data_IF_290498360815
#
_entry.id   IF_290498360815
#
_cell.length_a   1.000
_cell.length_b   1.000
_cell.length_c   1.000
_cell.angle_alpha   90.00
_cell.angle_beta   90.00
_cell.angle_gamma   90.00
#
_symmetry.space_group_name_H-M   'P 1'
#
loop_
_entity.id
_entity.type
_entity.pdbx_description
1 polymer ?
#
# COMPACT_ATOMS: atom_id res chain seq x y z
N UNK A 1 1.74 10.28 38.12
CA UNK A 1 1.83 10.56 36.34
C UNK A 1 2.78 10.22 36.32
N UNK A 2 4.16 9.00 35.64
CA UNK A 2 5.53 9.11 35.99
C UNK A 2 5.60 9.63 34.26
N UNK A 3 6.50 10.86 34.38
CA UNK A 3 7.10 11.17 33.18
C UNK A 3 7.84 10.46 32.45
N UNK A 4 7.78 9.92 31.30
CA UNK A 4 8.59 8.85 30.79
C UNK A 4 9.83 9.67 30.48
N UNK A 5 10.87 9.63 31.30
CA UNK A 5 12.49 10.62 30.96
C UNK A 5 13.26 9.98 30.45
N UNK A 6 14.23 10.37 29.47
CA UNK A 6 15.22 9.49 29.33
C UNK A 6 16.58 9.77 30.17
N UNK A 7 17.74 8.74 30.59
CA UNK A 7 18.53 8.67 31.24
C UNK A 7 19.35 10.15 31.50
N UNK A 8 19.45 11.17 30.50
CA UNK A 8 19.49 12.51 30.76
C UNK A 8 18.48 13.44 31.01
N UNK A 9 17.41 13.02 31.27
CA UNK A 9 15.98 13.90 32.46
C UNK A 9 15.53 14.70 30.69
N UNK A 10 15.38 13.91 29.49
CA UNK A 10 14.78 14.21 28.38
C UNK A 10 12.91 14.02 28.40
N UNK A 11 12.11 14.77 28.58
CA UNK A 11 10.97 13.90 28.12
C UNK A 11 10.89 12.86 26.89
N UNK A 12 10.52 11.87 27.02
CA UNK A 12 10.22 10.65 25.63
C UNK A 12 9.12 10.91 25.07
N UNK A 13 9.10 11.33 23.94
CA UNK A 13 8.26 11.51 23.06
C UNK A 13 8.11 10.43 22.37
N UNK A 14 6.19 9.61 22.42
CA UNK A 14 5.93 8.60 21.60
C UNK A 14 5.39 8.54 20.18
N UNK A 15 5.29 7.93 19.16
CA UNK A 15 5.31 8.10 18.22
C UNK A 15 4.49 6.79 18.49
N UNK A 16 2.85 6.81 17.46
CA UNK A 16 2.16 5.83 17.62
C UNK A 16 1.86 5.81 16.19
N UNK A 17 1.55 4.33 15.77
CA UNK A 17 1.63 4.14 14.27
C UNK A 17 0.67 3.11 14.18
N UNK A 18 -0.34 3.25 13.50
CA UNK A 18 -1.50 2.50 12.86
C UNK A 18 -1.23 1.51 12.04
N UNK A 19 -1.51 0.28 11.59
CA UNK A 19 -1.02 -0.78 11.01
C UNK A 19 -2.55 -2.08 10.79
N UNK A 20 -2.61 -2.19 9.80
CA UNK A 20 -3.52 -3.32 9.11
C UNK A 20 -3.40 -4.86 9.48
N UNK A 21 -1.94 -4.87 9.25
CA UNK A 21 -1.65 -6.36 8.99
C UNK A 21 -1.24 -6.66 10.17
N UNK A 22 -0.24 -7.93 10.31
CA UNK A 22 0.54 -8.52 11.18
C UNK A 22 1.80 -8.46 11.87
N UNK A 23 2.46 -8.69 12.73
CA UNK A 23 3.87 -8.52 12.94
C UNK A 23 4.86 -9.11 11.77
N UNK A 24 4.77 -10.03 11.43
CA UNK A 24 5.54 -10.54 10.66
C UNK A 24 5.44 -10.19 8.72
N UNK A 25 4.62 -9.36 8.35
CA UNK A 25 4.67 -8.51 7.32
C UNK A 25 5.78 -7.34 7.31
N UNK A 26 6.26 -7.70 6.16
CA UNK A 26 7.46 -6.30 5.69
C UNK A 26 7.47 -5.45 5.63
N UNK A 27 6.39 -4.95 5.56
CA UNK A 27 6.40 -3.16 6.15
C UNK A 27 6.22 -3.02 7.72
N UNK A 28 5.59 -3.57 8.32
CA UNK A 28 5.45 -4.08 10.31
C UNK A 28 7.15 -4.05 10.15
N UNK A 29 7.57 -4.66 9.63
CA UNK A 29 8.96 -5.17 9.99
C UNK A 29 10.16 -3.65 9.89
N UNK A 30 9.60 -2.87 8.55
CA UNK A 30 10.63 -2.04 8.04
C UNK A 30 10.51 -0.67 8.95
N UNK A 31 9.01 -0.30 9.25
CA UNK A 31 8.59 0.44 10.16
C UNK A 31 8.92 0.19 12.01
N UNK A 32 9.23 -0.90 12.47
CA UNK A 32 10.18 -1.35 13.51
C UNK A 32 11.81 -0.91 13.12
N UNK A 33 11.84 -1.15 12.19
CA UNK A 33 13.61 -0.85 12.29
C UNK A 33 13.66 0.64 11.77
N UNK A 34 12.77 1.40 11.29
CA UNK A 34 13.05 2.62 11.65
C UNK A 34 12.78 3.55 12.84
N UNK A 35 11.53 3.49 13.57
CA UNK A 35 11.07 3.07 14.58
C UNK A 35 12.60 3.25 16.23
N UNK A 36 13.10 2.07 15.88
CA UNK A 36 14.25 1.74 16.53
C UNK A 36 15.57 2.38 16.48
N UNK A 37 15.77 2.76 15.04
CA UNK A 37 16.80 3.65 14.50
C UNK A 37 17.08 5.23 14.96
N UNK A 38 15.77 5.51 14.56
CA UNK A 38 14.98 7.24 15.66
C UNK A 38 15.12 7.07 17.20
N UNK A 39 15.17 5.96 17.93
CA UNK A 39 15.26 6.08 19.52
C UNK A 39 16.45 6.25 19.35
N UNK A 40 17.35 5.03 18.71
CA UNK A 40 19.18 5.43 18.96
C UNK A 40 19.20 6.55 18.81
N UNK A 41 19.35 7.34 17.72
CA UNK A 41 20.07 8.38 16.89
C UNK A 41 19.43 9.63 17.48
N UNK A 42 18.23 9.39 18.50
CA UNK A 42 17.50 10.63 19.43
C UNK A 42 18.02 10.17 20.77
N UNK A 43 19.01 9.38 20.97
CA UNK A 43 19.26 8.82 22.89
C UNK A 43 18.16 9.00 23.11
N UNK A 44 16.89 8.09 22.74
CA UNK A 44 15.87 8.42 23.64
C UNK A 44 14.51 9.08 23.71
N UNK A 45 14.65 10.07 23.09
CA UNK A 45 14.03 11.10 23.17
C UNK A 45 12.32 10.63 22.16
N UNK A 46 13.12 9.53 21.42
CA UNK A 46 11.52 9.41 20.57
C UNK A 46 11.13 7.76 20.69
N UNK A 47 10.42 6.94 21.06
CA UNK A 47 10.06 5.77 21.18
C UNK A 47 8.77 5.69 20.40
N UNK A 48 9.13 4.54 19.27
CA UNK A 48 7.72 4.22 18.52
C UNK A 48 7.07 2.88 18.85
N UNK A 49 5.53 3.50 19.12
CA UNK A 49 5.06 2.28 19.34
C UNK A 49 3.48 1.61 17.98
N UNK A 50 4.00 0.36 17.70
CA UNK A 50 3.04 0.29 16.23
C UNK A 50 1.97 -0.53 16.78
N UNK A 51 0.53 0.14 16.62
CA UNK A 51 -0.49 -0.99 16.79
C UNK A 51 -0.71 -1.76 15.44
N UNK A 52 -0.58 -3.46 15.42
CA UNK A 52 -0.64 -4.63 13.76
C UNK A 52 -2.15 -4.52 14.41
N UNK A 53 -2.60 -5.02 12.83
CA UNK A 53 -3.37 -6.16 13.25
C UNK A 53 -5.05 -5.11 12.77
N UNK A 54 -5.10 -3.97 12.57
CA UNK A 54 -5.87 -3.24 12.35
C UNK A 54 -7.06 -2.44 13.93
N UNK A 55 -6.34 -2.92 14.73
CA UNK A 55 -6.57 -2.80 16.50
C UNK A 55 -7.11 -1.53 16.50
N UNK A 56 -6.57 -0.69 16.04
CA UNK A 56 -7.12 0.78 15.96
C UNK A 56 -7.69 1.24 14.87
N UNK A 57 -8.76 0.57 14.31
CA UNK A 57 -9.67 0.69 12.98
C UNK A 57 -9.37 0.58 12.08
N UNK A 58 -10.39 0.56 11.05
CA UNK A 58 -10.17 0.59 9.38
C UNK A 58 -9.06 1.56 9.25
N UNK A 59 -8.69 1.26 7.39
CA UNK A 59 -7.75 2.15 6.94
C UNK A 59 -8.07 3.53 6.82
N UNK A 60 -8.77 3.74 6.26
CA UNK A 60 -9.91 4.97 6.17
C UNK A 60 -9.99 5.85 7.52
N UNK A 61 -10.15 5.00 8.51
CA UNK A 61 -10.60 5.80 9.66
C UNK A 61 -8.83 6.36 10.59
N UNK A 62 -7.91 5.41 10.46
CA UNK A 62 -6.93 6.10 10.18
C UNK A 62 -5.63 7.48 9.56
N UNK A 63 -6.46 7.32 8.69
CA UNK A 63 -5.88 9.21 8.29
C UNK A 63 -6.84 10.24 9.11
N UNK A 64 -8.07 9.78 9.51
CA UNK A 64 -8.99 10.84 9.93
C UNK A 64 -8.21 10.89 11.77
N UNK A 65 -7.35 10.01 12.09
CA UNK A 65 -7.08 9.94 13.59
C UNK A 65 -5.58 10.59 13.65
N UNK A 66 -4.89 10.83 12.30
CA UNK A 66 -3.39 11.36 12.13
C UNK A 66 -4.24 12.81 11.61
N UNK A 67 -5.50 13.10 11.00
CA UNK A 67 -5.23 14.56 10.82
C UNK A 67 -5.93 14.89 12.34
N UNK A 68 -6.43 14.44 12.75
CA UNK A 68 -6.55 15.05 14.26
C UNK A 68 -5.87 15.29 15.09
N UNK A 69 -4.58 14.43 15.17
CA UNK A 69 -3.04 14.17 16.02
C UNK A 69 -3.84 13.35 16.94
N UNK A 70 -4.83 12.51 16.66
CA UNK A 70 -5.07 11.21 17.24
C UNK A 70 -3.70 10.11 17.10
N UNK A 71 -3.33 9.88 16.33
CA UNK A 71 -2.18 9.28 16.26
C UNK A 71 -1.31 9.87 15.24
N UNK A 72 -0.03 9.41 15.32
CA UNK A 72 1.37 10.18 14.37
C UNK A 72 1.83 9.63 13.01
N UNK A 73 1.48 8.23 13.09
CA UNK A 73 1.57 7.76 11.55
C UNK A 73 0.93 6.64 11.44
N UNK A 74 0.53 6.03 10.14
CA UNK A 74 0.08 5.25 9.47
C UNK A 74 0.65 4.34 8.24
N UNK A 75 0.33 3.17 8.12
CA UNK A 75 0.31 2.76 6.96
C UNK A 75 -0.80 2.17 6.19
N UNK A 76 -1.08 2.99 4.71
CA UNK A 76 -2.34 2.90 4.60
C UNK A 76 -2.40 2.59 3.25
N UNK A 77 -3.53 2.11 2.08
CA UNK A 77 -3.05 1.89 0.77
C UNK A 77 -2.91 3.41 0.53
N UNK A 78 -2.82 3.35 -1.36
CA UNK A 78 -2.35 4.50 -1.81
C UNK A 78 -4.01 5.24 -1.94
N UNK A 79 -5.26 4.37 -1.76
CA UNK A 79 -6.48 4.55 -2.14
C UNK A 79 -6.79 5.78 -0.91
N UNK A 80 -5.97 5.39 0.18
CA UNK A 80 -6.87 7.10 1.29
C UNK A 80 -6.32 8.44 0.96
N UNK A 81 -5.18 8.45 0.50
CA UNK A 81 -4.94 9.46 0.20
C UNK A 81 -5.65 9.98 -1.33
N UNK A 82 -5.91 9.21 -2.24
CA UNK A 82 -6.93 9.49 -3.34
C UNK A 82 -8.21 10.08 -2.69
N UNK A 83 -8.90 9.42 -1.84
CA UNK A 83 -9.86 9.83 -1.35
C UNK A 83 -10.17 11.34 -1.22
N UNK A 84 -9.06 12.00 -0.90
CA UNK A 84 -8.62 13.28 -0.45
C UNK A 84 -8.17 14.58 -1.69
N UNK A 85 -7.42 13.79 -2.42
CA UNK A 85 -6.30 14.38 -3.64
C UNK A 85 -7.03 13.17 -4.54
N UNK A 86 -7.59 13.40 -5.46
CA UNK A 86 -7.73 12.58 -6.84
C UNK A 86 -6.24 12.45 -7.86
N UNK A 87 -5.32 13.24 -7.34
CA UNK A 87 -4.30 12.76 -8.31
C UNK A 87 -3.20 11.86 -7.89
N UNK A 88 -3.86 11.41 -6.50
CA UNK A 88 -3.23 9.98 -6.28
C UNK A 88 -3.61 8.81 -6.83
N UNK A 89 -4.13 8.77 -7.68
CA UNK A 89 -4.91 8.00 -8.55
C UNK A 89 -3.69 7.14 -9.47
N UNK A 90 -2.77 8.13 -10.17
CA UNK A 90 -1.33 7.89 -10.64
C UNK A 90 -0.45 7.58 -9.86
N UNK A 91 -0.38 7.13 -8.60
CA UNK A 91 0.79 6.54 -7.88
C UNK A 91 0.36 5.55 -7.60
N UNK A 92 -0.95 4.47 -7.99
CA UNK A 92 -1.37 2.89 -7.91
C UNK A 92 -2.07 2.80 -9.40
N UNK A 93 -1.97 3.51 -10.51
CA UNK A 93 -2.49 3.02 -11.54
C UNK A 93 -2.26 1.79 -12.08
N UNK A 94 -3.15 0.92 -12.59
CA UNK A 94 -3.11 0.09 -13.22
C UNK A 94 -2.34 -0.04 -14.62
N UNK A 95 -1.79 -1.28 -14.18
CA UNK A 95 -0.38 -1.65 -15.43
C UNK A 95 0.80 -0.21 -15.61
N UNK A 96 1.08 0.46 -15.01
CA UNK A 96 1.84 1.48 -14.99
C UNK A 96 3.08 1.21 -14.73
N UNK A 97 3.29 0.42 -13.57
CA UNK A 97 5.05 0.04 -12.88
C UNK A 97 4.90 -1.45 -13.62
N UNK A 98 6.82 -1.21 -14.39
CA UNK A 98 7.31 -2.94 -14.93
C UNK A 98 6.71 -3.36 -14.21
N UNK A 99 7.32 -3.52 -13.03
CA UNK A 99 7.71 -4.23 -11.34
C UNK A 99 7.76 -3.73 -10.07
N UNK A 100 8.00 -3.79 -9.30
CA UNK A 100 8.20 -3.88 -7.58
C UNK A 100 9.54 -2.57 -8.01
N UNK A 101 10.69 -2.72 -8.37
CA UNK A 101 11.81 -2.31 -8.37
C UNK A 101 11.54 -0.75 -9.47
N UNK A 102 10.61 -0.89 -10.40
CA UNK A 102 10.39 -0.03 -11.23
C UNK A 102 9.96 1.56 -9.98
N UNK A 103 8.85 0.49 -9.32
CA UNK A 103 8.24 1.76 -8.61
C UNK A 103 9.23 1.76 -7.50
N UNK A 104 9.91 1.40 -6.82
CA UNK A 104 11.17 1.96 -5.87
C UNK A 104 12.03 2.37 -6.41
N UNK A 105 12.59 2.63 -7.85
CA UNK A 105 13.05 3.70 -8.45
C UNK A 105 12.41 4.99 -8.65
N UNK A 106 11.31 4.94 -8.61
CA UNK A 106 10.07 6.35 -8.79
C UNK A 106 10.56 6.87 -7.43
N UNK A 107 9.68 5.88 -6.58
CA UNK A 107 9.60 6.36 -5.44
C UNK A 107 11.29 7.26 -4.65
N UNK A 108 11.98 6.42 -4.73
CA UNK A 108 13.77 7.49 -4.45
C UNK A 108 13.88 8.27 -5.18
N UNK A 109 13.31 8.54 -6.91
CA UNK A 109 13.90 9.21 -7.38
C UNK A 109 13.72 11.16 -6.82
N UNK A 110 12.61 10.77 -5.93
CA UNK A 110 11.22 12.20 -6.01
C UNK A 110 10.48 12.64 -6.71
N UNK A 111 10.00 11.05 -7.75
CA UNK A 111 9.19 11.96 -8.49
C UNK A 111 7.33 12.09 -8.01
N UNK A 112 7.25 11.69 -6.44
CA UNK A 112 6.38 11.95 -6.19
C UNK A 112 6.40 13.18 -4.86
N UNK A 113 7.39 13.84 -4.77
CA UNK A 113 7.64 15.00 -3.78
C UNK A 113 6.82 15.81 -3.95
N UNK A 114 6.22 16.50 -4.92
CA UNK A 114 5.02 17.50 -5.24
C UNK A 114 3.94 16.96 -4.31
N UNK A 115 3.51 15.94 -5.34
CA UNK A 115 2.18 15.62 -4.73
C UNK A 115 2.26 15.17 -3.44
N UNK A 116 2.87 14.18 -2.84
CA UNK A 116 3.09 14.11 -1.63
C UNK A 116 3.11 15.21 -0.42
N UNK A 117 3.80 15.92 -0.71
CA UNK A 117 3.89 17.09 0.10
C UNK A 117 2.47 18.20 0.24
N UNK A 118 2.17 18.07 -0.95
CA UNK A 118 0.86 18.65 -1.18
C UNK A 118 -0.44 18.47 -0.37
N UNK A 119 -0.08 17.28 0.31
CA UNK A 119 -1.33 16.42 1.25
C UNK A 119 -1.12 17.19 2.37
N UNK A 120 -0.05 17.70 2.82
CA UNK A 120 0.19 18.76 4.19
C UNK A 120 -1.48 19.12 4.41
N UNK A 121 -1.81 20.15 3.19
CA UNK A 121 -3.31 20.85 3.39
C UNK A 121 -4.57 20.10 3.91
N UNK A 122 -4.27 19.08 4.17
CA UNK A 122 -5.55 17.69 4.97
C UNK A 122 -5.02 17.48 6.42
N UNK A 123 -3.74 17.96 6.91
CA UNK A 123 -2.85 18.26 8.13
C UNK A 123 -2.11 16.49 8.21
N UNK A 124 -2.34 16.10 6.97
CA UNK A 124 -1.21 14.71 7.13
C UNK A 124 0.19 15.06 6.36
N UNK A 125 0.83 14.31 6.15
CA UNK A 125 2.11 14.14 4.97
C UNK A 125 2.74 12.85 4.21
N UNK A 126 2.41 12.37 3.37
CA UNK A 126 2.27 11.61 2.31
C UNK A 126 4.19 11.18 2.64
N UNK A 127 4.90 10.52 3.06
CA UNK A 127 6.11 10.32 3.67
C UNK A 127 7.18 9.58 2.29
N UNK A 128 6.58 8.26 2.43
CA UNK A 128 7.03 7.39 0.88
C UNK A 128 6.02 6.43 0.66
N UNK A 129 6.64 5.30 -0.21
CA UNK A 129 5.68 4.31 -0.36
C UNK A 129 6.35 3.32 0.44
N UNK A 130 5.63 1.98 0.84
CA UNK A 130 5.81 0.67 1.19
C UNK A 130 5.45 -0.23 -0.57
N UNK A 131 6.14 -0.94 -1.21
CA UNK A 131 5.16 -2.19 -1.86
C UNK A 131 4.12 -2.86 -0.73
N UNK A 132 3.09 -2.81 -1.33
CA UNK A 132 2.21 -4.20 -0.98
C UNK A 132 2.81 -5.15 -2.20
N UNK A 133 3.39 -5.39 -3.03
CA UNK A 133 3.68 -6.90 -3.84
C UNK A 133 2.71 -6.29 -5.44
N UNK A 134 2.48 -7.28 -6.10
CA UNK A 134 1.58 -7.40 -7.15
C UNK A 134 0.20 -7.80 -6.97
N UNK A 135 -0.60 -6.76 -7.37
CA UNK A 135 -1.48 -7.25 -7.43
C UNK A 135 -2.41 -8.28 -8.10
N UNK A 136 -3.27 -9.54 -8.17
CA UNK A 136 -3.98 -10.35 -8.78
C UNK A 136 -5.32 -10.91 -8.25
N UNK A 137 -5.75 -11.35 -9.23
CA UNK A 137 -7.16 -11.99 -9.10
C UNK A 137 -7.38 -13.52 -8.47
N UNK A 138 -7.96 -13.65 -7.58
CA UNK A 138 -8.12 -14.90 -6.91
C UNK A 138 -10.07 -15.37 -6.82
N UNK A 139 -10.18 -16.54 -6.85
CA UNK A 139 -11.92 -16.91 -7.27
C UNK A 139 -11.69 -18.16 -7.10
N UNK A 140 -12.65 -18.99 -7.25
CA UNK A 140 -13.06 -20.20 -7.50
C UNK A 140 -12.89 -20.77 -8.60
N UNK A 141 -12.71 -20.31 -9.49
CA UNK A 141 -12.41 -20.39 -11.31
C UNK A 141 -11.05 -19.60 -11.27
N UNK A 142 -10.70 -20.36 -12.77
CA UNK A 142 -9.35 -19.64 -13.04
C UNK A 142 -9.83 -18.59 -13.99
N UNK A 143 -9.42 -17.38 -13.63
CA UNK A 143 -9.33 -16.23 -14.77
C UNK A 143 -8.44 -16.10 -15.56
N UNK A 144 -8.53 -16.36 -16.60
CA UNK A 144 -7.46 -16.40 -17.97
C UNK A 144 -7.65 -15.27 -18.81
N UNK A 145 -8.68 -14.70 -18.84
CA UNK A 145 -8.95 -13.92 -20.09
C UNK A 145 -10.01 -12.91 -19.37
N UNK A 146 -10.43 -11.36 -19.81
CA UNK A 146 -11.46 -10.35 -19.16
C UNK A 146 -12.57 -11.10 -19.09
N UNK A 147 -12.84 -12.16 -20.12
CA UNK A 147 -14.41 -12.45 -20.54
C UNK A 147 -14.72 -12.83 -19.03
N UNK A 148 -13.86 -14.19 -18.75
CA UNK A 148 -13.72 -14.83 -17.47
C UNK A 148 -14.76 -13.82 -16.19
N UNK A 149 -14.11 -12.82 -16.71
CA UNK A 149 -14.51 -11.33 -15.42
C UNK A 149 -15.92 -11.32 -15.34
N UNK A 150 -16.83 -11.74 -16.31
CA UNK A 150 -17.64 -11.19 -16.96
C UNK A 150 -19.14 -11.81 -15.93
N UNK A 151 -19.70 -10.65 -15.35
CA UNK A 151 -20.62 -10.66 -14.39
C UNK A 151 -20.08 -11.33 -12.81
N UNK A 152 -19.06 -11.09 -12.45
CA UNK A 152 -18.28 -11.68 -11.45
C UNK A 152 -18.23 -9.91 -10.34
N UNK A 153 -18.49 -10.07 -9.07
CA UNK A 153 -18.41 -9.08 -8.47
C UNK A 153 -17.05 -9.41 -7.98
N UNK A 154 -16.53 -8.30 -8.51
CA UNK A 154 -15.01 -8.35 -7.89
C UNK A 154 -14.51 -7.39 -6.60
N UNK A 155 -14.68 -7.70 -5.27
CA UNK A 155 -14.06 -6.49 -4.52
C UNK A 155 -12.63 -6.09 -4.60
N UNK A 156 -12.71 -4.78 -4.34
CA UNK A 156 -11.35 -3.79 -4.27
C UNK A 156 -11.25 -2.92 -3.06
N UNK A 157 -10.16 -2.30 -2.68
CA UNK A 157 -10.24 -1.14 -1.72
C UNK A 157 -11.32 -0.07 -2.03
N UNK A 158 -11.52 0.61 -1.12
CA UNK A 158 -12.26 1.86 -1.32
C UNK A 158 -11.56 2.88 -2.44
N UNK A 159 -11.65 2.83 -3.56
CA UNK A 159 -10.83 3.49 -4.60
C UNK A 159 -11.78 3.24 -5.49
N UNK A 160 -12.35 4.86 -6.67
CA UNK A 160 -12.87 5.19 -7.75
C UNK A 160 -12.31 4.13 -8.60
N UNK A 161 -10.48 4.36 -8.76
CA UNK A 161 -9.84 3.61 -9.67
C UNK A 161 -9.43 2.34 -9.60
N UNK A 162 -9.67 1.88 -9.07
CA UNK A 162 -9.89 0.19 -8.73
C UNK A 162 -11.41 -0.41 -8.63
N UNK A 163 -12.45 0.74 -8.45
CA UNK A 163 -13.64 0.43 -8.94
C UNK A 163 -14.11 0.61 -10.86
N UNK A 164 -12.88 1.93 -10.85
CA UNK A 164 -13.27 1.45 -12.51
C UNK A 164 -12.12 0.57 -13.18
N UNK A 165 -11.29 0.11 -12.69
CA UNK A 165 -10.34 -0.69 -13.67
C UNK A 165 -11.02 -2.64 -13.61
N UNK A 166 -11.90 -2.82 -12.96
CA UNK A 166 -12.86 -4.11 -12.39
C UNK A 166 -13.80 -3.45 -13.78
N UNK A 167 -14.69 -2.87 -13.69
CA UNK A 167 -15.25 -2.56 -15.14
C UNK A 167 -14.80 -2.46 -16.49
N UNK A 168 -13.45 -1.57 -16.48
CA UNK A 168 -12.56 -2.17 -17.67
C UNK A 168 -12.07 -3.22 -18.26
N UNK A 169 -12.07 -4.09 -17.47
CA UNK A 169 -11.57 -5.09 -17.45
C UNK A 169 -12.94 -6.44 -17.63
N UNK A 170 -14.39 -6.30 -17.61
CA UNK A 170 -15.27 -6.63 -18.05
C UNK A 170 -16.11 -6.95 -16.38
N UNK A 171 -15.79 -6.69 -15.16
CA UNK A 171 -16.28 -7.58 -14.19
C UNK A 171 -17.10 -6.56 -13.05
N UNK A 172 -17.82 -6.73 -12.35
CA UNK A 172 -18.23 -5.63 -11.25
C UNK A 172 -17.51 -5.51 -10.19
N UNK A 173 -16.97 -4.54 -10.04
CA UNK A 173 -16.42 -3.82 -8.75
C UNK A 173 -17.24 -3.29 -7.63
N UNK A 174 -16.54 -3.91 -6.51
CA UNK A 174 -17.74 -3.31 -5.16
C UNK A 174 -16.22 -3.54 -3.91
N UNK A 175 -16.56 -1.93 -3.49
CA UNK A 175 -15.50 -1.45 -2.11
C UNK A 175 -16.18 -2.11 -1.45
N UNK A 176 -14.73 -2.46 -0.07
CA UNK A 176 -15.02 -3.40 1.47
C UNK A 176 -13.78 -3.09 1.52
N UNK A 177 -14.16 -3.31 3.07
CA UNK A 177 -12.61 -3.46 4.33
C UNK A 177 -11.77 -4.85 3.92
N UNK A 178 -10.81 -4.83 4.14
CA UNK A 178 -10.15 -6.04 4.01
C UNK A 178 -10.47 -7.28 4.70
N UNK A 179 -10.60 -6.87 5.93
CA UNK A 179 -11.48 -7.69 7.35
C UNK A 179 -12.68 -8.42 6.51
N UNK A 180 -13.45 -8.12 5.62
CA UNK A 180 -14.95 -8.66 5.30
C UNK A 180 -14.53 -9.51 3.79
N UNK A 181 -13.09 -9.01 3.33
CA UNK A 181 -13.15 -10.29 2.12
C UNK A 181 -13.05 -11.69 2.27
N UNK A 182 -12.99 -12.10 3.68
CA UNK A 182 -13.14 -13.83 3.50
C UNK A 182 -14.43 -13.88 3.70
N UNK A 183 -15.52 -13.72 4.73
CA UNK A 183 -16.81 -13.97 4.94
C UNK A 183 -17.45 -13.64 4.02
N UNK A 184 -16.97 -12.20 2.99
CA UNK A 184 -17.72 -12.14 1.63
C UNK A 184 -17.83 -13.16 0.72
N UNK A 185 -16.40 -13.52 0.48
CA UNK A 185 -16.10 -14.71 -0.68
C UNK A 185 -16.77 -16.14 -0.06
N UNK A 186 -16.78 -16.15 1.10
CA UNK A 186 -17.44 -17.43 1.76
C UNK A 186 -19.30 -17.40 1.74
N UNK A 187 -19.69 -16.66 1.73
CA UNK A 187 -21.23 -16.21 1.79
C UNK A 187 -21.59 -16.11 0.14
N UNK A 188 -21.15 -15.92 -0.94
CA UNK A 188 -20.85 -15.74 -1.96
C UNK A 188 -21.32 -14.28 -2.61
N UNK A 189 -21.31 -13.43 -1.59
CA UNK A 189 -21.33 -11.26 -1.28
C UNK A 189 -20.47 -11.40 -2.75
N UNK A 190 -19.35 -11.75 -2.85
CA UNK A 190 -18.62 -11.73 -3.79
C UNK A 190 -18.28 -12.86 -4.38
N UNK A 191 -17.31 -12.72 -5.85
CA UNK A 191 -16.90 -13.66 -6.74
C UNK A 191 -15.45 -13.56 -6.41
N UNK A 192 -14.81 -12.89 -6.75
CA UNK A 192 -13.72 -12.62 -6.76
C UNK A 192 -12.87 -11.87 -5.44
N UNK A 193 -11.84 -11.86 -5.19
CA UNK A 193 -10.78 -10.62 -4.58
C UNK A 193 -9.67 -10.16 -5.53
N UNK A 194 -8.76 -9.35 -5.05
CA UNK A 194 -7.66 -9.30 -5.77
C UNK A 194 -6.55 -8.51 -4.52
N UNK A 195 -5.81 -9.30 -4.56
CA UNK A 195 -4.20 -8.86 -3.63
C UNK A 195 -3.13 -9.40 -4.19
N UNK A 196 -1.94 -9.56 -2.95
CA UNK A 196 -0.60 -9.67 -3.25
C UNK A 196 -0.86 -11.12 -2.41
N UNK A 197 0.12 -12.34 -3.32
CA UNK A 197 0.24 -13.62 -2.41
C UNK A 197 -0.01 -13.81 -1.05
N UNK A 198 1.39 -12.39 -0.86
CA UNK A 198 1.16 -12.70 0.92
C UNK A 198 -0.11 -11.93 1.84
N UNK A 199 -1.29 -11.03 1.11
CA UNK A 199 -2.17 -11.09 1.69
C UNK A 199 -2.99 -12.05 1.83
N UNK A 200 -3.46 -12.63 0.71
CA UNK A 200 -4.45 -13.97 0.24
C UNK A 200 -3.61 -14.77 1.07
N UNK A 201 -2.27 -15.43 0.98
CA UNK A 201 -2.01 -16.10 2.12
C UNK A 201 -2.07 -16.33 3.74
N UNK A 202 -1.55 -14.92 4.37
CA UNK A 202 -1.94 -14.48 5.49
C UNK A 202 -3.40 -14.84 6.40
N UNK A 203 -4.29 -14.09 5.29
CA UNK A 203 -5.91 -13.82 5.22
C UNK A 203 -6.87 -15.63 5.35
N UNK A 204 -5.45 -16.21 4.78
CA UNK A 204 -6.19 -17.79 4.27
C UNK A 204 -7.53 -17.50 3.58
N UNK A 205 -7.61 -16.50 2.61
CA UNK A 205 -8.23 -16.22 1.15
C UNK A 205 -7.76 -17.64 0.33
N UNK A 206 -6.75 -18.32 0.08
CA UNK A 206 -7.35 -19.94 -0.42
C UNK A 206 -8.34 -20.92 -0.47
N UNK A 207 -8.28 -20.61 1.40
CA UNK A 207 -9.67 -21.60 1.77
C UNK A 207 -10.90 -21.34 1.16
N UNK A 208 -11.13 -19.79 0.67
CA UNK A 208 -12.56 -19.23 0.18
C UNK A 208 -12.49 -18.99 -1.62
N UNK A 209 -11.61 -18.62 -1.58
CA UNK A 209 -11.36 -18.44 -3.64
C UNK A 209 -9.50 -19.40 -3.70
N UNK A 210 -9.51 -20.61 -4.43
CA UNK A 210 -8.13 -21.60 -4.15
C UNK A 210 -7.95 -21.04 -5.60
N UNK A 211 -8.32 -20.64 -6.61
CA UNK A 211 -7.96 -20.12 -7.56
C UNK A 211 -7.22 -18.65 -8.02
N UNK A 212 -5.86 -18.64 -7.64
CA UNK A 212 -4.62 -17.77 -7.69
C UNK A 212 -4.22 -17.05 -9.46
N UNK A 213 -4.71 -16.04 -9.94
CA UNK A 213 -4.74 -15.75 -11.25
C UNK A 213 -3.51 -14.38 -10.95
N UNK A 214 -2.45 -14.35 -11.77
CA UNK A 214 -1.44 -13.60 -11.85
C UNK A 214 -2.07 -12.35 -13.11
N UNK A 215 -3.13 -11.71 -12.84
CA UNK A 215 -3.39 -10.82 -13.90
C UNK A 215 -2.29 -9.63 -13.52
N UNK A 216 -1.33 -9.65 -12.40
CA UNK A 216 -0.36 -8.42 -12.54
C UNK A 216 -1.05 -6.96 -12.63
N UNK A 217 -2.14 -6.67 -12.05
CA UNK A 217 -3.06 -5.77 -12.54
C UNK A 217 -2.66 -4.10 -11.85
N UNK A 218 -2.15 -4.24 -10.77
CA UNK A 218 -1.25 -3.30 -10.28
C UNK A 218 -0.16 -3.82 -9.13
N UNK A 219 0.99 -2.94 -9.68
CA UNK A 219 1.93 -2.90 -8.61
C UNK A 219 1.72 -1.84 -7.30
N UNK A 220 1.41 -2.47 -6.53
CA UNK A 220 0.89 -1.58 -5.67
C UNK A 220 1.43 -1.08 -4.85
N UNK A 221 1.37 0.64 -4.63
CA UNK A 221 1.83 1.09 -3.41
C UNK A 221 1.06 1.10 -1.72
N UNK A 222 1.45 0.84 -0.89
CA UNK A 222 0.97 1.32 0.21
C UNK A 222 1.71 2.55 0.52
N UNK A 223 1.42 3.81 1.15
CA UNK A 223 2.04 4.87 1.98
C UNK A 223 2.14 5.05 2.99
N UNK A 224 3.41 5.60 3.29
CA UNK A 224 3.44 5.81 4.83
C UNK A 224 3.07 7.17 5.00
N UNK A 225 1.80 7.70 6.14
CA UNK A 225 1.53 8.66 6.22
C UNK A 225 1.83 9.12 7.97
N UNK A 226 2.04 10.61 8.06
CA UNK A 226 2.42 10.96 9.35
C UNK A 226 1.65 12.72 9.66
N UNK A 227 1.33 12.30 10.62
CA UNK A 227 0.91 14.04 10.99
C UNK A 227 1.18 15.33 10.86
N UNK A 228 0.66 16.08 10.17
CA UNK A 228 1.92 17.81 10.01
C UNK A 228 2.30 18.05 11.38
N UNK A 229 1.34 17.92 12.50
CA UNK A 229 1.68 18.22 14.03
C UNK A 229 2.90 17.41 14.55
N UNK A 230 2.85 15.99 14.49
CA UNK A 230 4.14 15.25 14.59
C UNK A 230 5.24 15.70 14.15
N UNK A 231 5.31 16.20 12.68
CA UNK A 231 6.15 16.19 11.79
C UNK A 231 7.12 17.76 12.43
N UNK A 232 5.96 18.74 12.27
CA UNK A 232 6.15 20.26 12.85
C UNK A 232 6.80 20.00 14.58
N UNK A 233 6.69 19.31 14.75
CA UNK A 233 7.32 19.19 16.51
C UNK A 233 8.74 18.49 16.60
N UNK A 234 9.34 18.11 15.65
CA UNK A 234 10.72 17.60 15.66
C UNK A 234 11.12 19.55 15.10
N UNK A 235 13.00 19.12 15.72
CA UNK A 235 13.63 19.77 15.64
C UNK A 235 14.71 19.72 14.02
N UNK A 236 14.45 20.68 13.68
CA UNK A 236 15.14 20.34 12.36
C UNK A 236 16.30 19.59 12.12
N UNK A 237 17.40 19.08 13.37
CA UNK A 237 18.14 17.85 13.13
C UNK A 237 17.48 16.57 13.22
N UNK A 238 16.54 16.45 14.02
CA UNK A 238 15.38 15.07 14.33
C UNK A 238 14.80 14.90 12.91
N UNK A 239 14.22 15.80 12.68
CA UNK A 239 13.64 16.10 11.15
C UNK A 239 14.84 15.51 9.64
N UNK A 240 15.63 15.65 10.23
CA UNK A 240 16.52 15.49 9.25
C UNK A 240 17.23 14.07 9.13
N UNK A 241 17.17 13.41 10.53
CA UNK A 241 17.72 12.68 10.91
C UNK A 241 16.38 11.34 10.62
N UNK A 242 15.17 11.94 10.26
CA UNK A 242 13.94 10.87 10.57
C UNK A 242 13.81 10.48 8.80
N UNK A 243 14.12 11.87 8.40
CA UNK A 243 13.99 11.97 7.03
C UNK A 243 14.57 10.71 6.28
N UNK A 244 15.97 10.84 6.48
CA UNK A 244 17.05 9.72 6.21
C UNK A 244 16.46 8.47 6.29
N UNK A 245 15.71 8.33 7.72
CA UNK A 245 15.34 7.17 7.98
C UNK A 245 14.31 6.18 7.37
N UNK A 246 13.40 7.47 7.14
CA UNK A 246 12.25 6.90 6.45
C UNK A 246 13.10 6.64 4.77
N UNK A 247 13.89 7.08 3.75
CA UNK A 247 14.57 6.34 2.61
C UNK A 247 14.83 5.23 2.62
N UNK A 248 15.96 5.28 3.84
CA UNK A 248 16.30 4.04 4.41
C UNK A 248 15.20 2.71 4.60
N UNK A 249 14.02 2.62 5.38
CA UNK A 249 13.34 2.00 5.65
C UNK A 249 12.53 1.90 4.07
N UNK A 250 12.20 2.28 3.36
CA UNK A 250 12.28 2.33 1.87
C UNK A 250 12.49 1.27 1.11
N UNK A 251 13.96 0.86 1.16
CA UNK A 251 14.49 0.01 0.57
C UNK A 251 14.71 -1.21 1.48
N UNK A 252 15.00 -0.93 2.83
CA UNK A 252 14.32 -1.96 3.63
C UNK A 252 13.49 -3.08 3.73
N UNK A 253 12.51 -2.52 2.88
CA UNK A 253 10.11 -2.73 2.99
C UNK A 253 10.79 -3.36 1.65
N UNK A 254 11.20 -2.95 0.37
CA UNK A 254 10.79 -3.77 -0.63
C UNK A 254 11.54 -5.12 -1.06
N UNK A 255 13.19 -4.62 -0.30
CA UNK A 255 14.00 -6.12 -0.20
C UNK A 255 13.27 -7.20 0.53
N UNK A 256 12.38 -6.89 1.17
CA UNK A 256 12.01 -7.73 2.37
C UNK A 256 10.52 -8.17 1.80
N UNK A 257 9.92 -7.49 1.30
CA UNK A 257 8.82 -8.08 0.52
C UNK A 257 9.15 -8.99 -0.16
N UNK A 258 9.91 -8.51 -1.13
CA UNK A 258 10.53 -9.43 -2.55
C UNK A 258 10.92 -10.68 -1.99
N UNK A 259 11.42 -11.02 -0.51
CA UNK A 259 11.79 -12.04 -0.08
C UNK A 259 10.35 -13.02 0.40
N UNK A 260 9.36 -12.14 1.06
CA UNK A 260 8.09 -13.21 1.79
C UNK A 260 7.46 -13.43 0.47
N UNK A 261 7.67 -12.73 -0.95
CA UNK A 261 6.45 -13.43 -1.70
C UNK A 261 6.35 -14.77 -1.76
N UNK A 262 7.34 -15.48 -2.34
CA UNK A 262 8.00 -16.74 -2.46
C UNK A 262 7.32 -17.58 -1.65
N UNK A 263 7.98 -17.44 -0.26
CA UNK A 263 7.41 -18.38 0.88
C UNK A 263 5.62 -18.20 1.45
N UNK A 264 5.12 -17.27 0.65
CA UNK A 264 3.77 -16.49 0.53
C UNK A 264 3.05 -17.73 -0.11
N UNK A 265 3.44 -17.99 -1.33
CA UNK A 265 3.34 -18.49 -2.53
C UNK A 265 2.86 -20.23 -1.91
N UNK A 266 4.17 -20.00 -1.28
CA UNK A 266 4.68 -21.98 -1.31
C UNK A 266 3.40 -22.41 -0.40
N UNK A 267 3.41 -21.72 0.93
CA UNK A 267 2.45 -21.78 2.12
C UNK A 267 0.99 -21.92 1.50
N UNK A 268 0.35 -20.69 0.28
CA UNK A 268 -0.79 -20.82 0.20
C UNK A 268 -0.43 -22.55 -0.82
N UNK A 269 0.09 -22.48 -1.97
CA UNK A 269 -0.09 -23.77 -2.50
C UNK A 269 0.16 -25.08 -1.84
N UNK A 270 0.80 -25.09 -0.97
CA UNK A 270 0.66 -26.29 0.34
C UNK A 270 -0.45 -26.58 0.97
N UNK A 271 -1.40 -25.42 0.88
CA UNK A 271 -2.81 -25.24 1.65
C UNK A 271 -3.91 -25.77 0.56
N UNK A 272 -3.04 -25.89 -0.86
CA UNK A 272 -4.53 -26.13 -1.83
C UNK A 272 -4.70 -25.32 -2.80
N UNK A 273 -4.22 -24.06 -3.00
CA UNK A 273 -3.99 -22.86 -3.87
C UNK A 273 -3.55 -23.84 -5.28
N UNK A 274 -4.38 -23.33 -6.29
CA UNK A 274 -3.94 -23.31 -7.89
C UNK A 274 -3.49 -22.06 -8.41
N UNK A 275 -2.35 -22.01 -8.84
CA UNK A 275 -1.63 -21.10 -9.81
C UNK A 275 -1.99 -20.75 -11.06
N UNK A 276 -2.63 -19.35 -11.91
CA UNK A 276 -2.97 -19.56 -13.30
C UNK A 276 -2.23 -18.60 -13.87
N UNK A 277 -1.65 -18.21 -14.69
CA UNK A 277 -0.62 -17.63 -15.67
C UNK A 277 -1.04 -17.57 -17.02
N UNK A 278 -2.14 -16.53 -16.52
CA UNK A 278 -3.22 -15.77 -17.95
C UNK A 278 -2.00 -15.08 -18.91
N UNK A 279 -2.58 -14.71 -20.18
CA UNK A 279 -1.51 -13.33 -20.96
C UNK A 279 -2.15 -12.36 -20.35
N UNK A 280 -1.29 -11.04 -19.31
CA UNK A 280 -1.50 -10.39 -18.84
C UNK A 280 -1.49 -8.88 -20.11
N UNK A 281 -1.48 -9.12 -21.25
CA UNK A 281 -1.26 -8.10 -22.24
C UNK A 281 -3.31 -7.90 -22.76
N UNK A 282 -3.71 -9.08 -22.43
CA UNK A 282 -5.32 -9.18 -22.47
C UNK A 282 -5.82 -8.10 -21.57
N UNK A 283 -5.54 -8.09 -20.56
CA UNK A 283 -5.95 -7.18 -19.45
C UNK A 283 -5.30 -6.08 -19.16
N UNK A 284 -4.21 -5.45 -19.58
CA UNK A 284 -3.64 -4.50 -19.75
C UNK A 284 -4.31 -3.78 -21.10
N UNK A 285 -4.53 -4.16 -22.09
CA UNK A 285 -5.15 -3.47 -23.10
C UNK A 285 -6.74 -2.60 -22.91
N UNK A 286 -7.73 -3.58 -21.68
CA UNK A 286 -8.62 -3.67 -21.44
C UNK A 286 -8.73 -1.84 -19.98
N UNK A 287 -7.15 -1.95 -20.18
CA UNK A 287 -7.15 -1.10 -18.79
C UNK A 287 -6.13 0.33 -19.33
N UNK A 288 -5.73 -0.06 -20.87
CA UNK A 288 -5.22 1.10 -21.30
C UNK A 288 -5.73 2.73 -21.20
N UNK A 289 -7.03 2.74 -21.56
CA UNK A 289 -8.02 3.91 -21.53
C UNK A 289 -8.18 4.54 -20.17
N UNK A 290 -8.37 3.56 -19.54
CA UNK A 290 -7.81 3.94 -17.89
C UNK A 290 -6.98 4.59 -17.13
N UNK A 291 -5.39 4.17 -17.96
CA UNK A 291 -4.18 4.20 -17.62
C UNK A 291 -3.98 5.78 -18.34
N UNK A 292 -4.05 6.54 -19.13
CA UNK A 292 -4.17 7.37 -20.52
C UNK A 292 -4.94 8.17 -19.58
N UNK A 293 -6.33 8.02 -19.13
CA UNK A 293 -7.70 9.13 -18.19
C UNK A 293 -6.74 9.80 -17.15
N UNK A 294 -6.16 8.60 -16.54
CA UNK A 294 -5.48 8.90 -15.25
C UNK A 294 -4.09 10.30 -15.34
N UNK A 295 -3.76 9.56 -16.11
CA UNK A 295 -2.03 10.03 -16.63
C UNK A 295 -2.49 11.64 -17.17
N UNK A 296 -3.59 11.61 -17.76
CA UNK A 296 -4.11 13.12 -18.65
C UNK A 296 -5.19 14.18 -17.47
N UNK A 297 -4.68 13.63 -16.51
CA UNK A 297 -6.26 14.31 -15.71
C UNK A 297 -5.70 15.32 -14.97
N UNK A 298 -4.37 16.05 -15.34
CA UNK A 298 -3.74 17.06 -14.40
C UNK A 298 -2.39 16.90 -15.06
N UNK A 299 -1.76 18.52 -14.57
CA UNK A 299 -0.29 18.35 -15.39
C UNK A 299 0.70 17.96 -13.85
N UNK A 300 0.30 17.54 -12.73
CA UNK A 300 0.57 16.83 -11.68
C UNK A 300 1.02 15.44 -11.95
N UNK A 301 0.07 14.51 -12.01
CA UNK A 301 -0.63 13.15 -12.73
C UNK A 301 0.54 13.12 -14.07
N UNK A 302 0.51 14.02 -15.07
CA UNK A 302 1.21 13.80 -16.05
C UNK A 302 2.85 13.89 -16.02
N UNK A 303 3.04 14.81 -15.26
CA UNK A 303 4.66 14.98 -14.49
C UNK A 303 5.38 13.58 -14.02
N UNK A 304 4.05 13.41 -13.02
CA UNK A 304 4.84 12.04 -12.91
C UNK A 304 4.32 10.71 -13.90
N UNK A 305 3.44 10.51 -14.53
CA UNK A 305 3.61 9.80 -15.57
C UNK A 305 4.96 9.68 -16.11
N UNK A 306 5.25 11.15 -16.76
CA UNK A 306 6.45 11.04 -17.57
C UNK A 306 7.33 10.87 -17.33
N UNK A 307 7.86 10.96 -15.59
CA UNK A 307 8.94 10.65 -15.45
C UNK A 307 9.37 8.56 -14.69
N UNK A 308 7.99 8.45 -14.85
CA UNK A 308 7.43 6.85 -14.40
C UNK A 308 7.90 6.18 -15.83
N UNK A 309 7.65 6.61 -17.14
CA UNK A 309 8.09 6.29 -18.05
C UNK A 309 9.59 6.35 -18.34
N UNK A 310 10.70 7.72 -17.96
CA UNK A 310 11.61 7.40 -18.08
C UNK A 310 12.57 7.09 -17.03
N UNK A 311 11.99 6.14 -16.00
CA UNK A 311 12.99 5.47 -15.04
C UNK A 311 12.46 3.51 -15.46
N UNK A 312 12.35 3.41 -16.46
CA UNK A 312 11.85 2.13 -17.27
C UNK A 312 13.41 1.30 -17.66
N UNK A 313 13.85 0.50 -17.06
CA UNK A 313 14.52 -0.20 -18.03
C UNK A 313 14.73 -0.07 -19.19
N UNK A 314 15.82 -0.14 -19.97
CA UNK A 314 16.14 -0.66 -21.31
C UNK A 314 16.33 -2.42 -21.28
N UNK A 315 15.37 -2.48 -21.83
CA UNK A 315 14.67 -4.00 -22.58
C UNK A 315 16.12 -4.76 -23.25
#
# INVERSE_FOLDING_TARGET
CSTNTTADGHEVKIIRVAFNQNEEHPQYKAMRELGDKFEEATNGRYKMVIYPNGVLGEQGSMAEFIRTGALDMAIVPCSVPEGYDSDFAIVGAPYLYDDMDHLRRTTLSGAFDELFKSTRKFNFEVLTVYTAGERNIYANKPINTPDDLKGMIVRVNDSTTYLNMVKYMGGVGTAMSQSEVYTALQQGVIDAGENSERVYTDFKHYEVAKYYSYTKHIVHPDVVIASTNFLDSMSAADKEIFDKLVADSTDYEFDAFAESVQEAKKDAEANGAIFVYPDTELFREKCQPLLDSISGQSEVTKKIYDKVQALREEK
#
